data_IF_620471385355
#
_entry.id   IF_620471385355
#
_cell.length_a   1.000
_cell.length_b   1.000
_cell.length_c   1.000
_cell.angle_alpha   90.00
_cell.angle_beta   90.00
_cell.angle_gamma   90.00
#
_symmetry.space_group_name_H-M   'P 1'
#
loop_
_entity.id
_entity.type
_entity.pdbx_description
1 polymer ?
#
# COMPACT_ATOMS: atom_id res chain seq x y z
N UNK A 1 19.68 41.91 -2.22
CA UNK A 1 19.69 41.91 -3.19
C UNK A 1 20.15 40.23 -3.94
N UNK A 2 18.71 39.45 -4.26
CA UNK A 2 19.53 38.21 -4.57
C UNK A 2 20.23 38.36 -5.61
N UNK A 3 21.39 37.65 -6.13
CA UNK A 3 22.08 37.26 -7.33
C UNK A 3 21.13 36.87 -8.79
N UNK A 4 21.15 37.65 -9.56
CA UNK A 4 20.30 37.49 -11.32
C UNK A 4 20.67 36.20 -11.35
N UNK A 5 21.96 35.36 -11.15
CA UNK A 5 22.01 34.00 -12.04
C UNK A 5 21.79 33.30 -10.46
N UNK A 6 20.96 33.30 -9.45
CA UNK A 6 20.47 32.57 -8.42
C UNK A 6 19.00 32.59 -9.26
N UNK A 7 18.43 33.23 -9.51
CA UNK A 7 17.39 33.18 -9.82
C UNK A 7 16.82 32.77 -11.44
N UNK A 8 18.04 32.46 -12.30
CA UNK A 8 18.14 31.59 -13.56
C UNK A 8 18.42 29.95 -13.29
N UNK A 9 19.02 30.10 -12.00
CA UNK A 9 19.38 28.63 -12.17
C UNK A 9 17.71 27.94 -11.14
N UNK A 10 17.33 28.94 -10.52
CA UNK A 10 15.80 28.36 -10.25
C UNK A 10 14.57 27.95 -10.97
N UNK A 11 14.53 28.58 -12.46
CA UNK A 11 13.75 28.78 -13.24
C UNK A 11 14.26 27.89 -13.86
N UNK A 12 15.42 27.53 -14.68
CA UNK A 12 16.23 26.61 -15.31
C UNK A 12 15.59 25.31 -14.98
N UNK A 13 15.85 24.78 -13.47
CA UNK A 13 15.35 23.64 -12.80
C UNK A 13 13.71 23.61 -12.54
N UNK A 14 13.13 24.67 -12.59
CA UNK A 14 11.41 24.40 -12.99
C UNK A 14 11.43 24.24 -14.36
N UNK A 15 12.13 24.74 -15.43
CA UNK A 15 11.33 24.18 -16.59
C UNK A 15 12.01 22.95 -17.33
N UNK A 16 13.16 22.39 -16.47
CA UNK A 16 13.29 20.92 -16.58
C UNK A 16 12.62 20.14 -15.95
N UNK A 17 12.11 20.38 -14.48
CA UNK A 17 11.10 19.59 -13.89
C UNK A 17 9.62 19.54 -14.41
N UNK A 18 9.29 20.52 -15.27
CA UNK A 18 7.86 20.87 -15.68
C UNK A 18 8.19 19.90 -17.42
N UNK A 19 9.37 20.22 -17.77
CA UNK A 19 9.55 18.87 -18.99
C UNK A 19 9.43 17.22 -19.12
N UNK A 20 9.91 17.41 -18.03
CA UNK A 20 10.02 16.03 -17.65
C UNK A 20 8.42 15.47 -17.03
N UNK A 21 8.00 15.82 -16.44
CA UNK A 21 6.57 15.81 -16.07
C UNK A 21 5.39 15.34 -16.64
N UNK A 22 5.89 16.44 -17.93
CA UNK A 22 4.79 16.47 -18.78
C UNK A 22 5.03 14.96 -19.96
N UNK A 23 6.24 14.51 -20.24
CA UNK A 23 6.67 13.21 -20.61
C UNK A 23 6.14 12.12 -19.96
N UNK A 24 6.32 12.26 -18.33
CA UNK A 24 5.63 10.99 -17.41
C UNK A 24 4.42 10.94 -17.73
N UNK A 25 3.69 11.88 -17.15
CA UNK A 25 2.07 11.79 -17.92
C UNK A 25 1.89 10.97 -18.91
N UNK A 26 2.72 11.36 -20.18
CA UNK A 26 2.70 10.79 -21.41
C UNK A 26 2.83 9.21 -21.73
N UNK A 27 3.14 8.76 -20.89
CA UNK A 27 3.95 7.30 -20.84
C UNK A 27 2.98 6.46 -20.13
N UNK A 28 2.01 7.39 -18.95
CA UNK A 28 1.03 6.58 -18.08
C UNK A 28 0.46 6.43 -18.98
N UNK A 29 -0.79 7.42 -19.56
CA UNK A 29 -1.97 7.05 -20.63
C UNK A 29 -1.81 6.61 -21.47
N UNK A 30 -0.76 6.09 -22.13
CA UNK A 30 -0.10 5.11 -22.83
C UNK A 30 -0.20 3.26 -22.17
N UNK A 31 0.34 3.73 -21.03
CA UNK A 31 0.26 2.49 -20.25
C UNK A 31 -1.70 1.95 -19.92
N UNK A 32 -1.92 3.08 -19.73
CA UNK A 32 -3.84 2.71 -18.95
C UNK A 32 -4.33 2.59 -20.29
N UNK A 33 -4.05 3.34 -21.11
CA UNK A 33 -5.32 2.89 -22.52
C UNK A 33 -4.81 1.52 -23.23
N UNK A 34 -3.64 0.61 -22.57
CA UNK A 34 -3.03 -0.78 -23.19
C UNK A 34 -3.73 -1.84 -22.01
N UNK A 35 -3.98 -1.18 -20.95
CA UNK A 35 -4.67 -1.90 -19.99
C UNK A 35 -6.29 -1.64 -19.84
N UNK A 36 -7.07 -1.32 -20.09
CA UNK A 36 -7.95 -0.95 -21.61
C UNK A 36 -8.53 -1.75 -22.08
N UNK A 37 -7.38 -2.11 -23.13
CA UNK A 37 -7.97 -2.77 -24.17
C UNK A 37 -8.60 -4.72 -23.39
N UNK A 38 -9.64 -5.11 -23.58
CA UNK A 38 -10.06 -6.42 -23.70
C UNK A 38 -9.03 -7.32 -24.08
N UNK A 39 -8.58 -8.28 -22.77
CA UNK A 39 -7.81 -9.35 -23.26
C UNK A 39 -8.54 -9.99 -25.13
N UNK A 40 -6.92 -10.20 -25.88
CA UNK A 40 -7.49 -10.69 -27.13
C UNK A 40 -8.12 -12.05 -26.88
N UNK A 41 -9.58 -12.09 -27.06
CA UNK A 41 -9.95 -13.56 -26.95
C UNK A 41 -9.10 -14.73 -27.81
N UNK A 42 -8.82 -15.08 -27.79
CA UNK A 42 -7.68 -16.36 -28.33
C UNK A 42 -9.07 -17.50 -28.76
N UNK A 43 -9.38 -17.28 -29.57
CA UNK A 43 -10.46 -17.99 -30.51
C UNK A 43 -9.95 -19.48 -30.63
N UNK A 44 -10.04 -20.65 -30.10
CA UNK A 44 -9.36 -21.75 -30.70
C UNK A 44 -9.61 -22.31 -32.03
N UNK A 45 -8.39 -21.96 -32.79
CA UNK A 45 -8.86 -22.25 -34.23
C UNK A 45 -9.02 -23.78 -34.34
N UNK A 46 -10.03 -23.49 -34.99
CA UNK A 46 -10.80 -24.88 -35.40
C UNK A 46 -10.37 -25.77 -36.67
N UNK A 47 -9.83 -26.68 -36.26
CA UNK A 47 -8.63 -27.32 -37.33
C UNK A 47 -10.04 -27.93 -37.98
N UNK A 48 -10.88 -27.83 -39.16
CA UNK A 48 -11.52 -28.23 -40.30
C UNK A 48 -11.11 -30.25 -40.56
N UNK A 49 -11.36 -30.74 -39.25
CA UNK A 49 -11.51 -32.29 -40.18
C UNK A 49 -13.01 -32.80 -40.96
N UNK A 50 -12.88 -32.63 -42.08
CA UNK A 50 -13.85 -33.02 -42.97
C UNK A 50 -13.56 -34.91 -43.00
N UNK A 51 -14.90 -34.97 -42.44
CA UNK A 51 -14.91 -36.49 -42.16
C UNK A 51 -16.58 -36.49 -42.92
N UNK A 52 -16.71 -37.30 -43.91
CA UNK A 52 -17.71 -37.54 -44.85
C UNK A 52 -19.03 -38.32 -44.63
N UNK A 53 -19.79 -38.23 -44.79
CA UNK A 53 -21.00 -38.73 -44.46
C UNK A 53 -21.58 -39.95 -44.75
N UNK A 54 -22.16 -40.67 -43.42
CA UNK A 54 -22.97 -42.07 -43.66
C UNK A 54 -23.87 -42.03 -42.55
N UNK A 55 -24.89 -41.90 -43.29
CA UNK A 55 -26.51 -42.11 -42.33
C UNK A 55 -27.00 -42.89 -41.03
N UNK A 56 -27.42 -42.87 -40.20
CA UNK A 56 -28.34 -43.92 -39.91
C UNK A 56 -29.23 -43.17 -38.32
N UNK A 57 -30.68 -42.95 -38.15
CA UNK A 57 -31.60 -43.20 -37.83
C UNK A 57 -31.55 -43.26 -36.17
N UNK A 58 -32.07 -43.35 -35.52
CA UNK A 58 -32.79 -43.40 -34.33
C UNK A 58 -32.83 -43.02 -32.62
N UNK A 59 -33.58 -42.41 -32.16
CA UNK A 59 -34.87 -43.01 -30.93
C UNK A 59 -33.90 -42.29 -29.90
N UNK A 60 -34.43 -41.30 -29.07
CA UNK A 60 -34.85 -41.05 -27.58
C UNK A 60 -33.92 -41.62 -26.55
N UNK A 61 -33.30 -41.31 -25.61
CA UNK A 61 -33.40 -41.67 -23.89
C UNK A 61 -32.72 -40.49 -23.30
N UNK A 62 -33.85 -40.40 -21.86
CA UNK A 62 -33.33 -39.02 -20.76
C UNK A 62 -31.61 -40.12 -20.04
N UNK A 63 -31.29 -38.84 -19.88
CA UNK A 63 -30.39 -38.69 -18.54
C UNK A 63 -29.57 -39.78 -17.99
N UNK A 64 -28.35 -39.32 -17.84
CA UNK A 64 -28.13 -38.59 -16.66
C UNK A 64 -26.85 -37.69 -16.44
N UNK A 65 -26.41 -36.82 -16.05
CA UNK A 65 -25.43 -35.91 -15.90
C UNK A 65 -24.33 -36.70 -14.74
N UNK A 66 -22.83 -37.12 -15.76
CA UNK A 66 -21.93 -37.81 -15.21
C UNK A 66 -20.74 -36.50 -14.99
N UNK A 67 -20.62 -36.81 -13.66
CA UNK A 67 -19.60 -35.55 -13.16
C UNK A 67 -18.81 -35.72 -13.98
N UNK A 68 -17.43 -35.10 -14.22
CA UNK A 68 -16.40 -34.39 -14.79
C UNK A 68 -15.88 -34.23 -13.50
N UNK A 69 -15.53 -35.03 -12.61
CA UNK A 69 -14.22 -34.78 -12.31
C UNK A 69 -13.00 -34.00 -13.10
N UNK A 70 -12.45 -33.11 -12.74
CA UNK A 70 -11.33 -32.70 -13.46
C UNK A 70 -10.26 -32.40 -12.03
N UNK A 71 -9.61 -33.55 -11.41
CA UNK A 71 -8.49 -33.79 -11.34
C UNK A 71 -7.74 -32.42 -11.61
N UNK A 72 -7.07 -31.12 -10.46
CA UNK A 72 -6.89 -29.79 -10.28
C UNK A 72 -5.45 -31.03 -9.79
N UNK A 73 -4.29 -31.19 -10.33
CA UNK A 73 -2.81 -31.15 -9.53
C UNK A 73 -2.56 -30.86 -8.01
N UNK A 74 -2.21 -31.71 -7.06
CA UNK A 74 -2.19 -30.53 -5.90
C UNK A 74 -0.88 -29.94 -5.94
N UNK A 75 -1.11 -28.32 -5.92
CA UNK A 75 -0.02 -27.72 -5.57
C UNK A 75 0.69 -27.89 -4.69
N UNK A 76 1.88 -28.14 -5.07
CA UNK A 76 2.82 -28.44 -4.35
C UNK A 76 3.39 -27.04 -2.92
N UNK A 77 3.52 -27.69 -1.41
CA UNK A 77 3.48 -26.37 -0.83
C UNK A 77 4.84 -25.62 -0.88
N UNK A 78 4.62 -24.37 -1.49
CA UNK A 78 5.61 -23.14 -1.55
C UNK A 78 6.56 -23.29 0.13
N UNK A 79 7.65 -23.94 -0.32
CA UNK A 79 8.55 -23.92 0.45
C UNK A 79 8.93 -22.55 0.96
N UNK A 80 9.24 -22.31 2.47
CA UNK A 80 9.67 -21.08 2.82
C UNK A 80 11.49 -20.82 2.21
N UNK A 81 12.23 -20.07 1.16
CA UNK A 81 13.25 -20.16 0.84
C UNK A 81 13.80 -19.64 1.95
N UNK A 82 14.84 -20.52 2.40
CA UNK A 82 15.41 -20.31 3.16
C UNK A 82 16.90 -19.56 3.40
N UNK A 83 16.86 -18.55 3.80
CA UNK A 83 17.71 -17.11 3.31
C UNK A 83 19.35 -18.37 3.72
N UNK A 84 19.77 -19.11 3.11
CA UNK A 84 21.21 -19.63 3.17
C UNK A 84 22.30 -18.50 3.96
N UNK A 85 22.62 -18.21 5.13
CA UNK A 85 23.51 -17.69 5.84
C UNK A 85 25.11 -18.11 5.03
N UNK A 86 25.01 -17.71 4.76
CA UNK A 86 26.97 -17.47 4.44
C UNK A 86 27.53 -17.39 5.45
N UNK A 87 28.31 -18.11 6.31
CA UNK A 87 29.13 -17.97 7.48
C UNK A 87 30.51 -17.25 6.25
N UNK A 88 30.85 -16.32 6.08
CA UNK A 88 31.97 -15.83 5.91
C UNK A 88 33.16 -16.16 6.74
N UNK A 89 33.81 -17.40 6.78
CA UNK A 89 35.01 -17.77 7.50
C UNK A 89 35.86 -17.09 7.08
N UNK A 90 36.60 -16.40 7.83
CA UNK A 90 37.81 -15.68 7.88
C UNK A 90 38.62 -16.49 8.77
N UNK A 91 39.37 -17.43 7.74
CA UNK A 91 40.73 -17.82 7.99
C UNK A 91 41.30 -16.94 8.24
N UNK A 92 41.96 -16.67 9.60
CA UNK A 92 43.31 -15.23 9.95
C UNK A 92 43.83 -16.99 9.66
N UNK A 93 45.15 -16.61 9.01
CA UNK A 93 46.40 -17.47 8.48
C UNK A 93 47.48 -16.83 9.76
N UNK A 94 47.66 -17.50 10.85
CA UNK A 94 48.46 -16.51 11.48
C UNK A 94 49.85 -17.47 11.07
N UNK A 95 50.81 -16.58 9.98
CA UNK A 95 52.05 -17.04 9.74
C UNK A 95 53.28 -16.58 10.56
N UNK A 96 53.59 -17.47 11.73
CA UNK A 96 54.86 -17.83 12.62
C UNK A 96 55.73 -18.10 11.78
N UNK A 97 56.40 -16.80 11.62
CA UNK A 97 57.98 -17.11 11.38
C UNK A 97 59.22 -16.15 12.03
N UNK A 98 59.52 -17.41 13.39
CA UNK A 98 60.79 -17.32 13.89
C UNK A 98 61.59 -15.80 14.08
N UNK A 99 62.04 -15.95 15.20
CA UNK A 99 63.01 -15.22 16.06
C UNK A 99 63.95 -14.62 15.41
N UNK A 100 64.92 -13.74 15.43
CA UNK A 100 66.54 -13.22 15.58
C UNK A 100 66.22 -12.23 16.05
N UNK A 101 67.14 -11.95 17.11
CA UNK A 101 67.68 -11.55 18.29
C UNK A 101 68.45 -10.14 17.62
N UNK A 102 68.53 -8.95 17.63
CA UNK A 102 69.47 -8.28 17.76
C UNK A 102 68.59 -6.94 18.16
N UNK A 103 69.57 -6.04 19.33
CA UNK A 103 69.19 -5.23 20.14
C UNK A 103 68.76 -3.90 19.74
N UNK A 104 68.31 -2.99 19.31
CA UNK A 104 68.20 -1.51 18.82
C UNK A 104 66.29 -1.16 19.57
N UNK A 105 66.76 -0.67 20.87
CA UNK A 105 65.94 -0.62 21.77
C UNK A 105 65.32 0.81 22.09
N UNK A 106 65.07 1.97 20.71
CA UNK A 106 64.48 3.14 20.87
C UNK A 106 64.04 3.24 19.63
N UNK A 107 64.40 3.04 18.74
CA UNK A 107 63.04 3.20 17.12
C UNK A 107 62.28 2.43 17.02
N UNK A 108 61.55 1.19 17.91
CA UNK A 108 60.95 0.34 17.35
C UNK A 108 59.54 1.15 18.54
N UNK A 109 59.08 2.14 18.93
CA UNK A 109 57.97 2.42 19.88
C UNK A 109 57.58 3.01 18.52
N UNK A 110 57.80 4.06 17.31
CA UNK A 110 57.64 5.00 16.55
C UNK A 110 56.29 4.45 15.26
N UNK A 111 57.58 3.23 14.98
CA UNK A 111 57.03 2.54 13.79
C UNK A 111 55.15 1.89 14.57
N UNK A 112 55.36 0.89 15.63
CA UNK A 112 53.93 0.44 15.99
C UNK A 112 52.92 1.63 15.73
N UNK A 113 53.22 2.72 16.46
CA UNK A 113 52.18 3.62 16.81
C UNK A 113 51.73 3.90 15.11
N UNK A 114 52.16 3.96 13.85
CA UNK A 114 52.69 4.60 12.64
C UNK A 114 51.54 3.09 12.14
N UNK A 115 51.81 1.70 12.10
CA UNK A 115 50.87 0.47 11.92
C UNK A 115 49.95 0.55 12.28
N UNK A 116 49.24 1.33 13.80
CA UNK A 116 48.10 1.21 14.24
C UNK A 116 47.15 2.08 13.80
N UNK A 117 47.51 3.49 13.65
CA UNK A 117 47.02 4.92 12.71
C UNK A 117 46.19 4.50 11.32
N UNK A 118 47.49 3.79 10.44
CA UNK A 118 47.07 3.71 9.18
C UNK A 118 45.61 2.48 9.56
N UNK A 119 45.33 1.58 10.06
CA UNK A 119 44.86 0.41 10.19
C UNK A 119 43.65 1.55 10.81
N UNK A 120 43.52 2.20 11.39
CA UNK A 120 42.35 2.40 11.91
C UNK A 120 41.96 3.78 10.71
N UNK A 121 42.89 4.39 10.07
CA UNK A 121 42.33 5.18 8.53
C UNK A 121 41.73 3.96 7.96
N UNK A 122 42.32 3.09 7.36
CA UNK A 122 41.87 2.21 6.50
C UNK A 122 40.27 1.63 6.85
N UNK A 123 39.72 1.44 8.24
CA UNK A 123 38.49 1.31 8.62
C UNK A 123 37.86 2.50 8.18
N UNK A 124 38.17 3.71 8.85
CA UNK A 124 37.70 4.77 8.86
C UNK A 124 36.96 5.09 7.10
N UNK A 125 38.01 4.67 6.30
CA UNK A 125 37.90 4.99 4.48
C UNK A 125 36.63 3.98 4.22
N UNK A 126 36.95 2.39 5.03
CA UNK A 126 36.01 1.85 4.16
C UNK A 126 34.57 1.95 4.86
N UNK A 127 34.57 2.36 6.31
CA UNK A 127 32.94 2.99 6.49
C UNK A 127 32.69 3.90 5.56
N UNK A 128 33.30 4.92 5.59
CA UNK A 128 33.03 6.25 4.78
C UNK A 128 32.19 6.22 3.06
N UNK A 129 33.22 5.06 2.92
CA UNK A 129 32.75 4.62 1.42
C UNK A 129 31.50 3.89 1.25
N UNK A 130 31.48 2.91 2.22
CA UNK A 130 30.36 1.75 2.65
C UNK A 130 28.90 2.72 2.62
N UNK A 131 29.15 3.93 3.72
CA UNK A 131 27.99 5.06 3.50
C UNK A 131 27.82 5.49 2.30
N UNK A 132 28.80 6.49 1.73
CA UNK A 132 28.46 7.26 0.73
C UNK A 132 28.07 6.33 -0.71
N UNK A 133 28.66 4.85 -0.95
CA UNK A 133 27.76 4.27 -1.81
C UNK A 133 26.23 3.57 -1.83
N UNK A 134 26.09 3.53 -0.28
CA UNK A 134 24.43 3.56 0.07
C UNK A 134 23.62 4.93 0.23
N UNK A 135 24.29 6.07 -0.12
CA UNK A 135 23.38 6.98 0.50
C UNK A 135 22.65 7.95 -1.30
N UNK A 136 23.81 6.86 -2.56
CA UNK A 136 23.42 7.26 -3.77
C UNK A 136 22.53 6.48 -4.84
N UNK A 137 21.99 5.65 -4.49
CA UNK A 137 20.80 5.33 -5.04
C UNK A 137 19.65 6.08 -4.40
N UNK A 138 19.75 7.49 -4.91
CA UNK A 138 18.32 8.25 -5.16
C UNK A 138 17.19 7.50 -5.84
N UNK A 139 16.49 6.76 -5.13
CA UNK A 139 15.36 5.76 -5.43
C UNK A 139 14.31 6.78 -6.39
N UNK A 140 14.81 7.32 -7.31
CA UNK A 140 13.86 8.27 -8.26
C UNK A 140 12.19 8.01 -7.94
N UNK A 141 12.13 6.82 -7.81
CA UNK A 141 10.85 6.44 -7.49
C UNK A 141 9.83 6.41 -6.34
N UNK A 142 11.25 6.62 -5.01
CA UNK A 142 10.45 7.12 -3.93
C UNK A 142 10.33 8.84 -3.52
N UNK A 143 11.00 9.06 -4.08
CA UNK A 143 11.11 10.92 -4.12
C UNK A 143 9.46 10.91 -5.03
N UNK A 144 9.37 10.88 -5.91
CA UNK A 144 7.65 10.88 -6.75
C UNK A 144 6.42 10.50 -5.67
N UNK A 145 6.82 9.29 -4.86
CA UNK A 145 5.97 9.28 -3.97
C UNK A 145 5.35 9.98 -3.47
N UNK A 146 7.41 10.40 -2.42
CA UNK A 146 6.67 11.70 -1.10
C UNK A 146 5.51 12.82 -1.97
N UNK A 147 6.00 13.05 -3.14
CA UNK A 147 5.92 14.23 -4.19
C UNK A 147 4.12 13.71 -3.99
N UNK A 148 3.80 12.78 -4.83
CA UNK A 148 1.91 12.33 -4.47
C UNK A 148 1.58 12.06 -3.17
N UNK A 149 2.19 11.66 -1.99
CA UNK A 149 1.69 11.91 -0.82
C UNK A 149 1.36 13.76 -0.48
N UNK A 150 2.19 14.38 -0.19
CA UNK A 150 2.92 15.40 0.03
C UNK A 150 1.06 16.19 -0.75
N UNK A 151 1.08 16.35 -2.47
CA UNK A 151 0.14 16.73 -2.98
C UNK A 151 -1.48 16.26 -2.44
N UNK A 152 -1.80 15.33 -2.00
CA UNK A 152 -2.67 14.03 -1.23
C UNK A 152 -2.71 15.06 -0.52
N UNK A 153 -2.41 14.86 0.77
CA UNK A 153 -2.28 15.58 2.32
C UNK A 153 -2.44 17.01 1.80
N UNK A 154 -2.11 17.98 1.49
CA UNK A 154 -2.30 18.91 0.58
C UNK A 154 -3.83 19.40 0.54
N UNK A 155 -4.48 18.61 -0.54
CA UNK A 155 -5.78 18.18 -1.26
C UNK A 155 -6.40 17.75 0.23
N UNK A 156 -5.89 17.20 0.97
CA UNK A 156 -7.30 16.70 2.19
C UNK A 156 -6.99 17.70 3.45
N UNK A 157 -5.96 18.52 3.18
CA UNK A 157 -6.25 19.67 4.64
C UNK A 157 -6.99 21.27 3.74
N UNK A 158 -7.00 20.87 2.65
CA UNK A 158 -7.69 22.20 2.04
C UNK A 158 -9.54 21.49 2.01
N UNK A 159 -9.53 20.03 1.85
CA UNK A 159 -10.79 19.64 2.02
C UNK A 159 -11.65 20.21 3.50
N UNK A 160 -10.55 20.00 4.56
CA UNK A 160 -10.71 19.94 5.48
C UNK A 160 -11.34 20.82 6.07
N UNK A 161 -9.88 22.18 5.53
CA UNK A 161 -10.06 23.26 6.13
C UNK A 161 -11.62 24.18 5.71
N UNK A 162 -11.89 23.77 4.75
CA UNK A 162 -13.54 24.16 4.12
C UNK A 162 -14.51 23.21 4.13
N UNK A 163 -14.40 22.19 4.90
CA UNK A 163 -15.49 21.31 5.32
C UNK A 163 -16.98 21.44 5.25
N UNK A 164 -16.81 22.57 6.16
CA UNK A 164 -18.19 23.15 6.80
C UNK A 164 -19.10 23.56 5.69
N UNK A 165 -17.94 24.49 4.93
CA UNK A 165 -18.72 25.37 3.76
C UNK A 165 -19.04 24.37 2.68
N UNK A 166 -18.43 23.47 2.73
CA UNK A 166 -18.79 22.43 1.13
C UNK A 166 -19.26 21.18 2.06
N UNK A 167 -19.95 21.16 3.21
CA UNK A 167 -20.86 20.56 3.92
C UNK A 167 -22.69 21.24 3.84
N UNK A 168 -21.97 22.44 3.53
CA UNK A 168 -23.62 23.37 3.88
C UNK A 168 -24.29 23.47 2.60
N UNK A 169 -23.28 23.51 1.32
CA UNK A 169 -23.46 23.37 0.25
C UNK A 169 -23.91 22.03 -0.65
N UNK A 170 -23.05 21.13 -0.48
CA UNK A 170 -22.97 19.51 -0.92
C UNK A 170 -22.67 18.83 0.00
N UNK A 171 -23.89 18.30 0.99
CA UNK A 171 -23.06 17.57 2.04
C UNK A 171 -23.11 15.89 1.24
N UNK A 172 -23.44 15.67 0.35
CA UNK A 172 -22.91 14.59 -0.22
C UNK A 172 -21.37 14.43 -0.65
N UNK A 173 -20.75 15.44 -1.22
CA UNK A 173 -19.68 15.79 -2.15
C UNK A 173 -18.91 16.03 -1.00
N UNK A 174 -18.67 16.57 0.07
CA UNK A 174 -17.76 16.72 1.25
C UNK A 174 -17.30 15.13 1.75
N UNK A 175 -18.29 14.10 2.29
CA UNK A 175 -18.37 13.00 2.60
C UNK A 175 -17.51 12.20 2.01
N UNK A 176 -18.26 12.32 0.96
CA UNK A 176 -17.21 11.70 -0.26
C UNK A 176 -15.38 11.85 -1.28
N UNK A 177 -15.53 13.39 -0.57
CA UNK A 177 -14.37 13.63 -1.03
C UNK A 177 -13.23 13.47 -0.18
N UNK A 178 -13.62 13.34 1.10
CA UNK A 178 -12.55 13.41 2.78
C UNK A 178 -12.35 11.42 2.75
N UNK A 179 -13.57 11.01 2.27
CA UNK A 179 -13.52 9.85 2.65
C UNK A 179 -12.46 9.25 1.46
N UNK A 180 -12.92 9.91 0.16
CA UNK A 180 -11.93 9.23 -1.03
C UNK A 180 -10.20 9.53 -0.58
N UNK A 181 -10.43 10.38 -0.67
CA UNK A 181 -8.83 11.25 -0.02
C UNK A 181 -7.83 10.54 0.97
N UNK A 182 -8.75 10.76 2.34
CA UNK A 182 -8.01 10.06 3.42
C UNK A 182 -7.92 8.32 3.10
N UNK A 183 -8.58 7.61 2.46
CA UNK A 183 -8.23 6.48 1.87
C UNK A 183 -7.58 5.95 1.17
N UNK A 184 -7.24 7.52 -0.28
CA UNK A 184 -6.05 7.24 -0.92
C UNK A 184 -4.82 7.61 -0.45
N UNK A 185 -4.75 8.55 0.67
CA UNK A 185 -3.18 8.66 1.39
C UNK A 185 -2.91 7.29 2.03
N UNK A 186 -3.91 6.44 2.66
CA UNK A 186 -3.85 5.10 3.52
C UNK A 186 -3.18 4.06 2.32
N UNK A 187 -3.87 4.11 1.03
CA UNK A 187 -3.26 3.18 0.26
C UNK A 187 -1.79 3.72 -0.40
N UNK A 188 -1.39 5.19 -0.58
CA UNK A 188 -0.25 5.24 -1.05
C UNK A 188 1.24 5.29 0.22
N UNK A 189 0.80 5.08 1.61
CA UNK A 189 1.33 5.39 2.67
C UNK A 189 1.70 3.41 2.98
N UNK A 190 0.81 2.80 2.38
CA UNK A 190 0.69 1.47 2.51
C UNK A 190 1.70 1.07 1.03
N UNK A 191 1.39 1.44 -0.05
CA UNK A 191 2.63 1.05 -1.05
C UNK A 191 4.02 1.69 -1.15
N UNK A 192 3.95 2.88 -0.45
CA UNK A 192 5.19 3.34 -0.04
C UNK A 192 6.20 2.48 1.03
N UNK A 193 5.63 1.81 2.06
CA UNK A 193 5.94 0.84 2.90
C UNK A 193 6.56 -0.49 2.35
N UNK A 194 5.51 -1.05 0.90
CA UNK A 194 5.76 -2.52 0.48
C UNK A 194 6.45 -2.32 -0.83
N UNK A 195 7.31 -0.54 -1.15
CA UNK A 195 8.09 -0.29 -2.39
C UNK A 195 6.95 -1.08 -3.38
N UNK A 196 5.96 -1.05 -3.45
CA UNK A 196 5.15 -1.47 -4.94
C UNK A 196 4.04 -0.61 -4.83
N UNK A 197 3.94 -0.17 -6.20
CA UNK A 197 3.34 0.74 -6.61
C UNK A 197 2.01 0.43 -7.60
N UNK A 198 0.85 0.49 -7.17
CA UNK A 198 -0.26 -0.22 -8.37
C UNK A 198 -1.34 1.15 -8.53
N UNK A 199 -1.39 1.56 -9.38
CA UNK A 199 -2.79 2.71 -9.63
C UNK A 199 -4.22 1.73 -9.01
N UNK A 200 -4.00 0.43 -9.76
CA UNK A 200 -5.21 0.19 -10.14
C UNK A 200 -5.84 -0.40 -8.06
N UNK A 201 -4.77 -0.04 -7.03
CA UNK A 201 -5.00 -0.32 -6.14
C UNK A 201 -5.34 0.88 -5.34
N UNK A 202 -4.98 2.52 -5.49
CA UNK A 202 -5.29 3.29 -5.54
C UNK A 202 -6.70 3.78 -6.11
N UNK A 203 -6.85 3.50 -7.34
CA UNK A 203 -8.46 3.48 -7.77
C UNK A 203 -9.59 2.42 -6.55
N UNK A 204 -9.05 1.30 -6.47
CA UNK A 204 -9.94 0.70 -5.78
C UNK A 204 -10.32 1.18 -4.02
N UNK A 205 -8.74 1.73 -3.08
CA UNK A 205 -8.81 2.29 -2.06
C UNK A 205 -9.78 3.94 -1.91
N UNK A 206 -9.74 4.41 -3.32
CA UNK A 206 -10.32 5.60 -3.47
C UNK A 206 -12.05 5.82 -3.65
N UNK A 207 -12.43 4.54 -4.45
CA UNK A 207 -13.76 4.22 -4.65
C UNK A 207 -14.13 3.94 -2.96
N UNK A 208 -13.14 2.62 -2.91
CA UNK A 208 -13.60 2.35 -0.85
C UNK A 208 -13.92 3.93 -0.46
N UNK A 209 -12.90 4.73 -0.72
CA UNK A 209 -12.99 5.67 0.41
C UNK A 209 -14.55 6.44 0.25
N UNK A 210 -14.83 6.93 -0.90
CA UNK A 210 -15.92 7.16 -1.22
C UNK A 210 -17.04 6.72 -0.88
N UNK A 211 -17.45 5.33 -0.78
CA UNK A 211 -18.69 4.53 -0.51
C UNK A 211 -18.69 4.67 1.15
N UNK A 212 -17.45 4.10 1.98
CA UNK A 212 -17.84 4.74 3.22
C UNK A 212 -17.63 5.62 3.59
N UNK A 213 -17.08 6.89 3.68
CA UNK A 213 -17.50 8.41 3.71
C UNK A 213 -18.97 8.52 3.73
N UNK A 214 -19.67 8.30 2.41
CA UNK A 214 -20.72 8.23 1.86
C UNK A 214 -21.73 7.84 2.93
N UNK A 215 -21.81 6.40 3.18
CA UNK A 215 -22.25 5.81 3.88
C UNK A 215 -21.65 6.04 6.08
N UNK A 216 -20.68 6.07 5.84
CA UNK A 216 -20.61 6.80 7.60
C UNK A 216 -21.20 8.14 8.07
N UNK A 217 -21.28 9.11 7.03
CA UNK A 217 -21.91 10.57 7.13
C UNK A 217 -23.53 10.28 7.46
N UNK A 218 -24.17 9.45 6.59
CA UNK A 218 -25.04 8.85 6.53
C UNK A 218 -25.54 8.65 8.01
N UNK A 219 -25.04 6.85 8.31
CA UNK A 219 -25.23 6.88 9.57
C UNK A 219 -24.89 7.70 10.82
N UNK A 220 -23.75 8.26 10.59
CA UNK A 220 -23.94 9.21 12.02
C UNK A 220 -25.00 9.97 11.79
N UNK A 221 -25.85 10.72 10.90
CA UNK A 221 -26.52 11.75 10.86
C UNK A 221 -27.99 10.84 10.96
N UNK A 222 -27.85 9.86 10.91
CA UNK A 222 -29.61 8.77 10.82
C UNK A 222 -29.58 8.37 12.46
N UNK A 223 -28.25 8.40 13.26
CA UNK A 223 -28.39 8.09 15.05
C UNK A 223 -28.13 9.48 15.84
N UNK A 224 -27.15 10.14 15.22
CA UNK A 224 -27.66 11.83 15.44
C UNK A 224 -29.10 11.91 15.93
N UNK A 225 -30.12 12.25 14.68
CA UNK A 225 -31.66 12.63 14.45
C UNK A 225 -32.43 11.48 15.12
N UNK A 226 -31.95 10.68 15.08
CA UNK A 226 -33.58 9.16 15.51
C UNK A 226 -33.23 8.55 16.64
N UNK A 227 -32.45 9.37 17.74
CA UNK A 227 -31.53 8.51 18.90
C UNK A 227 -31.36 9.96 19.84
N UNK A 228 -31.81 10.13 20.75
CA UNK A 228 -31.47 10.98 21.57
C UNK A 228 -30.27 10.89 22.45
N UNK A 229 -30.76 9.31 22.85
CA UNK A 229 -29.87 9.24 24.24
C UNK A 229 -28.41 8.32 23.23
N UNK A 230 -27.68 9.43 24.05
CA UNK A 230 -25.94 9.65 23.88
C UNK A 230 -25.33 7.75 23.64
N UNK A 231 -25.56 7.32 24.89
CA UNK A 231 -25.37 5.76 24.72
C UNK A 231 -26.33 4.82 24.25
N UNK A 232 -27.27 4.65 24.03
CA UNK A 232 -27.99 4.15 22.97
C UNK A 232 -27.20 4.39 21.50
N UNK A 233 -26.95 5.69 21.01
CA UNK A 233 -26.21 5.54 19.66
C UNK A 233 -25.04 5.00 19.69
N UNK A 234 -24.26 4.90 20.83
CA UNK A 234 -23.21 3.69 21.29
C UNK A 234 -23.61 2.57 20.26
N UNK A 235 -24.48 1.98 21.80
CA UNK A 235 -25.27 0.65 21.52
C UNK A 235 -25.19 0.37 19.94
N UNK A 236 -25.95 1.06 19.31
CA UNK A 236 -26.31 0.49 18.23
C UNK A 236 -25.61 0.56 17.12
N UNK A 237 -24.63 1.71 17.43
CA UNK A 237 -23.52 1.98 16.19
C UNK A 237 -22.28 0.60 16.45
N UNK A 238 -22.38 0.19 17.55
CA UNK A 238 -21.01 -1.10 17.51
C UNK A 238 -22.15 -2.53 17.48
N UNK A 239 -23.15 -2.43 17.80
CA UNK A 239 -24.36 -3.41 17.43
C UNK A 239 -24.39 -3.98 16.19
N UNK A 240 -25.02 -2.50 15.34
CA UNK A 240 -25.69 -2.70 13.59
C UNK A 240 -24.15 -2.28 13.11
N UNK A 241 -24.25 -1.25 13.50
CA UNK A 241 -23.05 -0.30 12.52
C UNK A 241 -21.72 -1.16 12.23
N UNK A 242 -20.96 -1.16 12.75
CA UNK A 242 -19.71 -1.81 12.65
C UNK A 242 -19.80 -3.39 12.28
N UNK A 243 -20.67 -4.07 12.35
CA UNK A 243 -20.82 -5.21 11.81
C UNK A 243 -21.80 -4.99 10.13
N UNK A 244 -22.72 -4.16 9.90
CA UNK A 244 -22.62 -3.61 8.67
C UNK A 244 -21.56 -3.41 7.69
N UNK A 245 -20.83 -2.27 8.27
CA UNK A 245 -19.80 -1.58 7.73
C UNK A 245 -18.54 -2.58 7.10
N UNK A 246 -18.41 -3.33 8.10
CA UNK A 246 -17.39 -4.50 8.12
C UNK A 246 -17.69 -5.16 7.04
N UNK A 247 -19.25 -6.05 6.91
CA UNK A 247 -19.66 -7.25 5.86
C UNK A 247 -19.79 -6.19 4.56
N UNK A 248 -20.13 -4.73 4.54
CA UNK A 248 -19.67 -4.18 3.17
C UNK A 248 -18.17 -3.83 2.74
N UNK A 249 -17.83 -3.57 4.09
CA UNK A 249 -16.19 -3.90 3.28
C UNK A 249 -15.91 -4.95 2.64
N UNK A 250 -16.16 -6.20 3.83
CA UNK A 250 -15.61 -7.43 2.65
C UNK A 250 -15.91 -7.45 1.22
N UNK A 251 -17.99 -7.64 1.38
CA UNK A 251 -17.96 -7.89 0.23
C UNK A 251 -17.30 -6.93 -1.11
N UNK A 252 -17.28 -5.76 -1.08
CA UNK A 252 -16.28 -4.74 -1.94
C UNK A 252 -15.38 -5.52 -1.82
N UNK A 253 -14.13 -5.99 -1.41
CA UNK A 253 -13.23 -6.32 -1.25
C UNK A 253 -13.16 -7.50 -2.17
N UNK A 254 -14.59 -8.99 -1.92
CA UNK A 254 -14.81 -9.76 -2.70
C UNK A 254 -15.16 -9.19 -4.18
N UNK A 255 -15.78 -8.57 -4.23
CA UNK A 255 -16.26 -8.46 -5.29
C UNK A 255 -15.27 -7.61 -6.62
N UNK A 256 -14.50 -6.82 -5.65
CA UNK A 256 -12.98 -5.89 -6.86
C UNK A 256 -12.31 -7.35 -7.03
N UNK A 257 -11.99 -7.97 -6.26
CA UNK A 257 -10.63 -9.21 -6.19
C UNK A 257 -11.51 -10.33 -7.10
N UNK A 258 -12.63 -10.40 -7.12
CA UNK A 258 -13.37 -11.70 -7.98
C UNK A 258 -12.92 -12.84 -6.73
N UNK A 259 -13.04 -12.71 -5.29
CA UNK A 259 -12.13 -13.67 -4.73
C UNK A 259 -13.55 -13.66 -3.57
N UNK A 260 -14.60 -14.61 -3.68
CA UNK A 260 -15.82 -15.05 -2.71
C UNK A 260 -15.24 -16.48 -2.23
N UNK A 261 -14.43 -17.17 -2.37
CA UNK A 261 -14.00 -18.00 -1.20
C UNK A 261 -13.48 -17.87 -0.05
N UNK A 262 -14.29 -18.23 1.50
CA UNK A 262 -13.60 -18.22 2.53
C UNK A 262 -14.17 -16.50 3.19
N UNK A 263 -15.36 -16.11 2.57
CA UNK A 263 -15.82 -14.65 3.15
C UNK A 263 -16.44 -14.66 4.35
N UNK A 264 -17.02 -15.74 4.92
CA UNK A 264 -17.57 -15.94 6.00
C UNK A 264 -15.95 -15.62 7.33
N UNK A 265 -14.89 -16.28 6.94
CA UNK A 265 -13.45 -16.43 7.66
C UNK A 265 -12.80 -14.70 8.05
N UNK A 266 -12.88 -14.24 6.28
CA UNK A 266 -12.66 -12.75 5.86
C UNK A 266 -13.19 -12.33 6.35
N UNK A 267 -14.39 -12.26 7.10
CA UNK A 267 -15.46 -11.05 7.58
C UNK A 267 -15.35 -11.80 9.18
N UNK A 268 -15.41 -12.39 9.78
CA UNK A 268 -15.16 -12.79 10.99
C UNK A 268 -13.66 -12.28 11.90
N UNK A 269 -12.52 -12.31 11.00
CA UNK A 269 -11.59 -11.92 11.19
C UNK A 269 -11.31 -10.08 11.27
N UNK A 270 -11.83 -9.92 10.02
CA UNK A 270 -12.26 -8.63 9.95
C UNK A 270 -13.06 -7.67 10.79
N UNK A 271 -13.91 -8.23 11.30
CA UNK A 271 -14.74 -7.74 12.65
C UNK A 271 -14.01 -7.82 14.29
N UNK A 272 -13.06 -8.96 14.26
CA UNK A 272 -12.16 -9.11 15.40
C UNK A 272 -11.43 -7.95 15.22
N UNK A 273 -10.93 -7.34 14.34
CA UNK A 273 -9.92 -6.21 14.50
C UNK A 273 -10.99 -4.67 14.62
N UNK A 274 -11.98 -5.03 13.68
CA UNK A 274 -12.39 -3.78 13.63
C UNK A 274 -13.17 -3.52 15.13
N UNK A 275 -13.20 -4.45 15.93
CA UNK A 275 -13.86 -4.61 17.43
C UNK A 275 -12.51 -3.75 18.46
N UNK A 276 -11.49 -3.67 18.03
CA UNK A 276 -10.01 -3.56 18.79
C UNK A 276 -10.16 -1.87 19.14
N UNK A 277 -10.58 -1.11 17.81
CA UNK A 277 -10.30 -0.02 17.87
C UNK A 277 -12.01 0.87 17.89
N UNK A 278 -12.89 0.36 16.82
CA UNK A 278 -13.90 0.96 16.72
C UNK A 278 -14.84 1.61 18.04
N UNK A 279 -14.96 0.44 18.84
CA UNK A 279 -15.91 0.71 20.26
C UNK A 279 -15.32 1.88 21.18
N UNK A 280 -14.08 2.01 21.35
CA UNK A 280 -13.35 3.56 22.08
C UNK A 280 -13.90 4.81 20.98
N UNK A 281 -13.28 4.35 19.82
CA UNK A 281 -13.81 5.45 19.02
C UNK A 281 -15.24 6.20 18.66
N UNK A 282 -16.02 5.36 18.65
CA UNK A 282 -17.46 5.44 19.15
C UNK A 282 -18.07 5.86 20.20
N UNK A 283 -17.63 5.24 21.19
CA UNK A 283 -17.77 6.13 22.28
C UNK A 283 -17.41 7.51 23.03
N UNK A 284 -16.22 7.77 21.76
CA UNK A 284 -15.81 9.13 22.00
C UNK A 284 -16.42 9.74 21.10
N UNK A 285 -16.92 9.86 19.87
CA UNK A 285 -17.48 10.36 19.28
C UNK A 285 -18.82 10.41 19.53
N UNK A 286 -19.96 9.67 20.08
CA UNK A 286 -21.56 10.11 21.10
C UNK A 286 -21.21 10.77 22.37
N UNK A 287 -20.26 10.35 22.45
CA UNK A 287 -20.04 10.98 24.01
C UNK A 287 -19.54 12.67 24.32
N UNK A 288 -18.57 12.65 23.56
CA UNK A 288 -18.19 14.05 23.92
C UNK A 288 -17.53 14.95 22.68
N UNK A 289 -17.73 14.06 21.27
CA UNK A 289 -17.86 15.18 20.16
C UNK A 289 -18.52 16.00 19.88
N UNK A 290 -18.73 17.13 19.30
CA UNK A 290 -19.79 17.68 18.64
C UNK A 290 -19.78 16.92 17.00
N UNK A 291 -21.12 16.84 16.49
CA UNK A 291 -21.87 16.12 15.60
C UNK A 291 -20.80 16.13 14.14
N UNK A 292 -20.58 17.58 13.48
CA UNK A 292 -19.61 18.46 13.00
C UNK A 292 -18.32 17.78 12.62
N UNK A 293 -17.78 17.38 14.09
CA UNK A 293 -16.40 16.42 13.83
C UNK A 293 -16.48 15.03 14.03
N UNK A 294 -17.52 14.74 14.41
CA UNK A 294 -17.29 12.91 14.24
C UNK A 294 -16.90 12.00 12.86
N UNK A 295 -18.02 12.71 11.73
CA UNK A 295 -17.45 12.29 10.34
C UNK A 295 -15.76 12.61 10.34
N UNK A 296 -15.16 14.02 10.13
CA UNK A 296 -13.89 13.85 9.84
C UNK A 296 -13.07 12.97 10.76
N UNK A 297 -13.01 12.78 12.10
CA UNK A 297 -12.28 11.98 12.67
C UNK A 297 -13.06 10.75 12.57
N UNK A 298 -13.67 9.97 11.99
CA UNK A 298 -13.88 8.87 11.56
C UNK A 298 -12.47 8.69 10.08
N UNK A 299 -12.92 9.68 9.13
CA UNK A 299 -11.83 9.54 8.15
C UNK A 299 -10.24 8.81 8.84
N UNK A 300 -10.16 10.10 9.58
CA UNK A 300 -8.90 10.20 10.29
C UNK A 300 -8.38 9.00 10.88
N UNK A 301 -8.93 8.39 11.72
CA UNK A 301 -8.91 6.84 12.53
C UNK A 301 -8.86 6.31 11.00
N UNK A 302 -9.80 5.91 10.69
CA UNK A 302 -9.57 4.71 9.58
C UNK A 302 -8.11 4.86 8.54
N UNK A 303 -7.59 6.31 8.08
CA UNK A 303 -6.45 6.29 7.76
C UNK A 303 -5.47 5.95 8.50
N UNK A 304 -5.25 6.18 9.80
CA UNK A 304 -4.54 5.14 11.00
C UNK A 304 -4.52 3.77 10.94
N UNK A 305 -5.70 3.33 10.69
CA UNK A 305 -6.18 1.82 11.13
C UNK A 305 -5.80 1.32 9.90
N UNK A 306 -6.09 2.03 8.51
CA UNK A 306 -5.46 0.85 7.29
C UNK A 306 -4.16 0.98 7.19
N UNK A 307 -3.60 1.96 7.63
CA UNK A 307 -1.70 2.12 7.71
C UNK A 307 -1.32 0.57 8.55
N UNK A 308 -2.08 1.14 9.88
CA UNK A 308 -1.56 -0.01 10.69
C UNK A 308 -1.58 -1.54 10.43
N UNK A 309 -2.75 -2.06 10.23
CA UNK A 309 -3.33 -3.36 9.64
C UNK A 309 -2.30 -3.92 8.37
N UNK A 310 -1.82 -2.48 7.45
CA UNK A 310 -0.74 -3.28 6.52
C UNK A 310 0.35 -2.97 7.40
N UNK A 311 1.00 -2.66 8.44
CA UNK A 311 2.24 -3.28 8.80
C UNK A 311 1.96 -4.36 9.88
N UNK A 312 0.52 -4.76 10.33
CA UNK A 312 0.48 -5.95 10.68
C UNK A 312 0.23 -7.06 10.13
N UNK A 313 0.26 -6.95 8.53
CA UNK A 313 -0.37 -8.26 7.50
C UNK A 313 0.69 -8.18 6.37
#
# INVERSE_FOLDING_TARGET
>A
MVSSDHAHFQISISIQYIYRYHNMAGIELKTFKESLKPPAVILPYHQNQTTDAKSAASKRSLSPIRQQQQQQRPVSPIRPQQLAHQSIDYQLSDSSNNDTTTNTTTHASTISENIKTNKIFNRLYKILNYSSHNLQEFDSLREKFIYAISIQIFICYLIFLYFEKLNELMPLLSSLLLGGVTCCIAASLTQFYHKNYSFIKHVKFFVWGMINGFLTNHWIQFLCFRIDNKFKRFLIDQSIGALTFQLIFVLYNCIWENSFHNIRTIYLNSIKYSYFIWPLVSFLSFNYLKEEIIFPLNCFINLIWTVTLSFLT
#
